data_IF_356688967927
#
_entry.id   IF_356688967927
#
_cell.length_a   1.000
_cell.length_b   1.000
_cell.length_c   1.000
_cell.angle_alpha   90.00
_cell.angle_beta   90.00
_cell.angle_gamma   90.00
#
_symmetry.space_group_name_H-M   'P 1'
#
loop_
_entity.id
_entity.type
_entity.pdbx_description
1 polymer ?
#
# COMPACT_ATOMS: atom_id res chain seq x y z
N UNK A 1 -4.39 5.30 -12.69
CA UNK A 1 -4.83 4.09 -11.65
C UNK A 1 -2.81 4.07 -10.91
N UNK A 2 -3.02 4.57 -9.88
CA UNK A 2 -2.36 4.35 -8.90
C UNK A 2 -2.16 3.14 -8.38
N UNK A 3 -0.80 2.26 -8.78
CA UNK A 3 -0.95 0.79 -7.61
C UNK A 3 0.36 0.85 -6.78
N UNK A 4 -0.49 1.06 -5.40
CA UNK A 4 0.20 1.67 -4.78
C UNK A 4 1.16 -0.31 -3.96
N UNK A 5 2.38 0.02 -3.97
CA UNK A 5 2.98 -1.32 -3.14
C UNK A 5 3.44 -0.84 -2.04
N UNK A 6 3.21 -1.59 -1.10
CA UNK A 6 3.72 -1.03 0.49
C UNK A 6 5.26 -0.96 0.37
N UNK A 7 5.37 0.56 1.35
CA UNK A 7 6.76 0.82 1.73
C UNK A 7 7.48 1.80 0.72
N UNK A 8 6.90 2.14 -0.52
CA UNK A 8 7.52 2.96 -1.49
C UNK A 8 7.29 4.25 -1.42
N UNK A 9 6.79 5.01 -0.39
CA UNK A 9 6.40 6.26 0.08
C UNK A 9 4.87 6.46 -1.05
N UNK A 10 4.13 5.36 -0.78
CA UNK A 10 2.44 5.60 -1.62
C UNK A 10 1.74 6.32 -0.77
N UNK A 11 2.11 6.36 0.56
CA UNK A 11 1.25 7.62 1.37
C UNK A 11 0.89 8.60 0.55
N UNK A 12 2.30 9.33 0.45
CA UNK A 12 2.64 10.58 -0.32
C UNK A 12 2.19 10.84 -1.25
N UNK A 13 2.01 9.73 -2.51
CA UNK A 13 1.16 10.22 -3.05
C UNK A 13 0.16 10.14 -3.33
N UNK A 14 -0.31 9.33 -2.55
CA UNK A 14 -2.02 9.14 -2.14
C UNK A 14 -2.57 10.48 -1.43
N UNK A 15 -1.82 11.06 -0.93
CA UNK A 15 -2.00 12.28 -0.18
C UNK A 15 -2.38 13.53 -0.76
N UNK A 16 -1.64 13.43 -2.26
CA UNK A 16 -1.60 14.39 -3.45
C UNK A 16 -2.65 14.30 -4.21
N UNK A 17 -2.83 12.76 -4.50
CA UNK A 17 -3.89 12.12 -5.05
C UNK A 17 -5.46 12.25 -4.97
N UNK A 18 -5.38 12.59 -3.65
CA UNK A 18 -6.56 12.07 -3.51
C UNK A 18 -7.87 13.20 -3.08
N UNK A 19 -7.51 14.51 -3.85
CA UNK A 19 -8.43 15.36 -4.54
C UNK A 19 -8.84 15.33 -5.84
N UNK A 20 -8.46 14.32 -5.96
CA UNK A 20 -8.51 13.62 -7.72
C UNK A 20 -8.94 12.43 -8.34
N UNK A 21 -9.50 11.19 -6.51
CA UNK A 21 -9.37 10.17 -6.77
C UNK A 21 -10.86 9.81 -6.12
N UNK A 22 -12.02 8.60 -6.88
CA UNK A 22 -13.19 8.33 -6.08
C UNK A 22 -13.27 8.36 -4.84
N UNK A 23 -11.66 7.83 -4.40
CA UNK A 23 -11.16 6.60 -2.96
C UNK A 23 -11.62 7.92 -1.75
N UNK A 24 -12.09 7.26 -0.66
CA UNK A 24 -12.14 7.92 0.63
C UNK A 24 -10.88 7.30 1.27
N UNK A 25 -10.35 8.28 2.21
CA UNK A 25 -9.38 7.88 3.09
C UNK A 25 -10.17 7.73 4.17
N UNK A 26 -9.62 6.72 4.95
CA UNK A 26 -10.32 5.88 6.24
C UNK A 26 -9.16 5.74 7.32
N UNK A 27 -10.07 5.63 8.51
CA UNK A 27 -9.09 5.08 9.98
C UNK A 27 -9.67 3.93 10.41
N UNK A 28 -9.10 2.73 9.99
CA UNK A 28 -9.99 1.53 10.11
C UNK A 28 -9.06 0.75 11.86
N UNK A 29 -8.26 1.20 11.93
CA UNK A 29 -7.31 1.02 13.52
C UNK A 29 -6.82 2.48 14.51
N UNK A 30 -6.53 2.20 15.72
CA UNK A 30 -6.31 3.60 16.52
C UNK A 30 -4.73 4.08 16.02
N UNK A 31 -3.56 3.61 15.69
CA UNK A 31 -2.95 3.92 14.79
C UNK A 31 -2.91 4.41 13.56
N UNK A 32 -3.94 4.86 12.73
CA UNK A 32 -4.45 5.65 11.53
C UNK A 32 -4.63 7.33 12.30
N UNK A 33 -4.12 7.91 11.80
CA UNK A 33 -4.22 9.75 12.13
C UNK A 33 -4.70 9.82 10.85
N UNK A 34 -4.93 9.36 9.51
CA UNK A 34 -5.76 10.12 8.45
C UNK A 34 -5.11 10.64 7.42
N UNK A 35 -3.71 11.10 8.20
CA UNK A 35 -2.37 12.15 6.98
C UNK A 35 -1.35 11.47 6.97
N UNK A 36 -0.59 10.88 7.83
CA UNK A 36 0.38 9.63 7.31
C UNK A 36 0.09 8.54 7.43
N UNK A 37 -0.90 7.98 7.85
CA UNK A 37 -1.18 6.45 8.00
C UNK A 37 -2.46 6.19 7.86
N UNK A 38 -3.27 6.01 6.96
CA UNK A 38 -4.42 5.84 6.57
C UNK A 38 -4.95 4.68 5.66
N UNK A 39 -5.96 3.93 5.52
CA UNK A 39 -6.29 2.95 4.54
C UNK A 39 -7.30 3.98 3.72
N UNK A 40 -6.99 3.06 2.41
CA UNK A 40 -8.40 3.80 1.27
C UNK A 40 -9.58 2.86 0.90
N UNK A 41 -10.46 3.64 0.91
CA UNK A 41 -11.23 2.85 0.49
C UNK A 41 -12.50 3.25 -0.83
N UNK A 42 -12.86 2.49 -1.45
CA UNK A 42 -13.94 2.93 -2.67
C UNK A 42 -15.39 1.91 -2.61
N UNK A 43 -16.40 2.94 -2.18
CA UNK A 43 -17.94 2.56 -2.14
C UNK A 43 -18.04 1.96 -3.19
N UNK A 44 -17.89 1.88 -4.48
CA UNK A 44 -18.67 1.48 -5.79
C UNK A 44 -17.32 -0.11 -5.99
N UNK A 45 -16.24 0.05 -5.27
CA UNK A 45 -15.75 -1.40 -5.25
C UNK A 45 -15.01 -1.83 -3.97
N UNK A 46 -16.01 -2.51 -3.36
CA UNK A 46 -16.14 -2.66 -1.98
C UNK A 46 -14.26 -3.73 -1.64
N UNK A 47 -14.70 -4.82 -2.67
CA UNK A 47 -12.87 -5.75 -2.53
C UNK A 47 -12.12 -4.91 -2.52
N UNK A 48 -11.86 -3.54 -3.42
CA UNK A 48 -11.06 -3.23 -3.33
C UNK A 48 -10.51 -2.69 -2.43
N UNK A 49 -8.93 -2.67 -2.13
CA UNK A 49 -8.27 -1.90 -1.10
C UNK A 49 -7.21 -1.63 -1.36
N UNK A 50 -6.27 -0.31 -0.30
CA UNK A 50 -4.83 -0.58 -0.03
C UNK A 50 -3.88 -1.51 -0.40
N UNK A 51 -3.25 -1.45 -1.15
CA UNK A 51 -2.27 -2.71 -1.75
C UNK A 51 -3.21 -3.71 -2.88
N UNK A 52 -4.05 -3.46 -3.48
CA UNK A 52 -4.62 -4.33 -4.20
C UNK A 52 -3.77 -4.31 -5.31
N UNK A 53 -3.65 -5.37 -6.26
CA UNK A 53 -2.82 -5.62 -7.29
C UNK A 53 -3.36 -5.04 -8.59
N UNK A 54 -2.57 -5.17 -9.83
CA UNK A 54 -3.16 -4.67 -10.41
C UNK A 54 -3.84 -5.67 -11.22
N UNK A 55 -3.99 -7.21 -10.67
CA UNK A 55 -5.12 -8.02 -11.64
C UNK A 55 -6.30 -8.28 -10.74
N UNK A 56 -6.13 -7.61 -9.13
CA UNK A 56 -7.08 -6.87 -8.39
C UNK A 56 -8.30 -6.23 -9.22
N UNK A 57 -8.02 -5.54 -9.72
CA UNK A 57 -9.18 -4.29 -10.55
C UNK A 57 -9.46 -4.72 -12.08
N UNK A 58 -8.81 -5.39 -12.87
CA UNK A 58 -9.09 -6.53 -13.62
C UNK A 58 -10.36 -7.03 -13.84
N UNK A 59 -10.89 -7.09 -12.91
CA UNK A 59 -12.75 -8.29 -12.56
C UNK A 59 -13.45 -6.93 -12.44
N UNK A 60 -12.86 -5.86 -11.97
CA UNK A 60 -14.06 -4.66 -11.14
C UNK A 60 -13.59 -3.45 -12.02
N UNK A 61 -13.11 -3.02 -13.10
CA UNK A 61 -13.38 -2.15 -14.20
C UNK A 61 -13.92 -2.57 -15.34
N UNK A 62 -14.41 -2.06 -16.06
CA UNK A 62 -15.22 -2.32 -17.28
C UNK A 62 -13.67 -2.34 -18.25
N UNK A 63 -13.76 -3.01 -18.78
CA UNK A 63 -11.91 -3.53 -19.99
C UNK A 63 -11.93 -2.03 -20.56
N UNK A 64 -12.65 -1.27 -21.44
CA UNK A 64 -12.10 -0.05 -22.26
C UNK A 64 -11.86 0.80 -21.32
N UNK A 65 -12.15 0.81 -19.87
CA UNK A 65 -11.61 1.48 -18.60
C UNK A 65 -10.61 1.46 -18.32
N UNK A 66 -10.49 -0.30 -17.78
CA UNK A 66 -8.84 -0.43 -17.41
C UNK A 66 -8.16 -0.58 -18.31
N UNK A 67 -8.42 -1.00 -19.72
CA UNK A 67 -7.10 -0.79 -20.93
C UNK A 67 -6.93 1.24 -20.73
N UNK A 68 -7.75 2.18 -21.08
CA UNK A 68 -7.31 3.47 -21.16
C UNK A 68 -6.64 4.64 -20.21
N UNK A 69 -7.07 4.08 -18.23
CA UNK A 69 -5.84 4.20 -17.79
C UNK A 69 -4.58 4.30 -17.71
N UNK A 70 -3.83 5.56 -17.96
CA UNK A 70 -2.65 5.65 -17.09
C UNK A 70 -2.22 4.84 -15.93
N UNK A 71 -1.20 3.28 -16.29
CA UNK A 71 -0.58 3.11 -15.04
C UNK A 71 0.46 3.03 -14.40
N UNK A 72 0.46 3.25 -13.08
CA UNK A 72 1.92 4.00 -12.64
C UNK A 72 1.82 3.29 -11.28
N UNK A 73 3.41 2.99 -10.56
CA UNK A 73 3.63 3.07 -9.43
C UNK A 73 4.98 3.15 -9.04
N UNK A 74 5.07 3.36 -7.41
CA UNK A 74 6.66 4.15 -7.31
C UNK A 74 7.27 2.61 -6.25
N UNK A 75 8.38 2.69 -6.83
CA UNK A 75 9.35 1.36 -6.68
C UNK A 75 10.44 2.14 -5.94
N UNK A 76 11.09 0.75 -4.66
CA UNK A 76 12.17 0.82 -4.26
C UNK A 76 12.88 -0.15 -4.10
N UNK A 77 14.79 0.05 -4.00
CA UNK A 77 15.60 -1.02 -3.72
C UNK A 77 14.77 -1.69 -2.46
N UNK A 78 14.82 -3.02 -3.28
CA UNK A 78 13.86 -4.07 -2.12
C UNK A 78 14.72 -4.14 -0.69
N UNK A 79 16.12 -3.98 -0.58
CA UNK A 79 16.55 -4.16 0.73
C UNK A 79 16.33 -2.90 1.51
N UNK A 80 16.36 -1.90 1.42
CA UNK A 80 15.60 -0.61 1.79
C UNK A 80 14.25 -0.49 1.85
N UNK A 81 13.35 -1.20 1.14
CA UNK A 81 12.28 -1.85 1.38
C UNK A 81 11.95 -2.61 2.44
N UNK A 82 12.72 -4.02 2.71
CA UNK A 82 12.77 -4.61 3.74
C UNK A 82 12.89 -4.21 5.00
N UNK A 83 14.10 -3.28 5.30
CA UNK A 83 14.15 -2.64 5.99
C UNK A 83 13.03 -1.39 6.77
N UNK A 84 12.57 -0.55 5.70
CA UNK A 84 11.22 0.08 6.03
C UNK A 84 10.55 -0.64 6.53
N UNK A 85 10.01 -1.93 6.35
CA UNK A 85 9.41 -2.98 7.19
C UNK A 85 9.58 -3.15 8.32
N UNK A 86 10.93 -3.49 8.55
CA UNK A 86 11.47 -3.74 9.84
C UNK A 86 10.84 -3.20 11.06
N UNK A 87 11.24 -1.88 10.74
CA UNK A 87 11.07 -0.66 11.39
C UNK A 87 9.75 0.24 11.35
N UNK A 88 8.57 -0.35 10.69
CA UNK A 88 7.13 -0.30 10.66
C UNK A 88 6.77 -0.47 11.70
N UNK A 89 5.57 0.42 12.40
CA UNK A 89 5.41 0.61 13.56
C UNK A 89 4.71 -0.76 14.64
N UNK A 90 4.29 -1.93 13.67
CA UNK A 90 3.94 -3.08 14.36
C UNK A 90 5.10 -3.91 15.13
N UNK A 91 6.28 -3.62 14.82
CA UNK A 91 7.27 -3.96 15.80
C UNK A 91 7.84 -2.31 16.57
N UNK A 92 7.80 -1.90 17.69
CA UNK A 92 8.03 -1.20 18.57
C UNK A 92 9.99 -1.35 18.52
N UNK A 93 10.41 -1.99 17.62
CA UNK A 93 11.62 -2.57 17.71
C UNK A 93 12.22 -1.31 17.32
N UNK A 94 13.13 -0.23 18.09
CA UNK A 94 14.26 0.62 17.94
C UNK A 94 15.47 0.18 17.44
N UNK A 95 16.04 -1.25 17.31
CA UNK A 95 17.29 -1.88 17.18
C UNK A 95 17.32 -2.77 16.32
N UNK A 96 17.83 -3.18 15.29
CA UNK A 96 17.84 -4.02 14.28
C UNK A 96 18.10 -5.28 15.19
N UNK A 97 17.43 -6.50 15.13
CA UNK A 97 17.28 -7.86 15.45
C UNK A 97 17.45 -9.10 14.34
N UNK A 98 19.00 -9.73 14.19
CA UNK A 98 19.01 -10.16 12.92
C UNK A 98 18.43 -11.49 12.24
N UNK A 99 17.93 -12.10 13.74
CA UNK A 99 16.84 -13.17 13.80
C UNK A 99 14.92 -12.91 13.14
N UNK A 100 14.66 -11.47 14.07
CA UNK A 100 13.42 -10.93 13.89
C UNK A 100 13.54 -10.48 12.38
N UNK A 101 14.66 -10.03 11.79
CA UNK A 101 14.81 -9.71 10.38
C UNK A 101 14.59 -10.29 9.71
N UNK A 102 15.05 -11.40 9.52
CA UNK A 102 15.34 -12.68 9.04
C UNK A 102 13.68 -13.49 8.92
N UNK A 103 13.29 -13.52 9.99
CA UNK A 103 11.60 -14.27 10.61
C UNK A 103 10.77 -13.45 9.14
N UNK A 104 11.18 -11.84 9.39
CA UNK A 104 10.21 -10.90 8.57
C UNK A 104 10.18 -10.71 6.99
N UNK A 105 11.48 -11.08 6.58
CA UNK A 105 11.92 -11.03 4.68
C UNK A 105 11.32 -12.69 4.79
N UNK A 106 10.91 -13.69 5.57
CA UNK A 106 10.01 -14.83 4.84
C UNK A 106 8.52 -14.62 4.64
N UNK A 107 8.05 -13.66 5.91
CA UNK A 107 6.88 -13.49 6.03
C UNK A 107 6.40 -12.84 4.87
N UNK A 108 6.91 -11.86 4.50
CA UNK A 108 6.82 -10.63 3.86
C UNK A 108 6.43 -11.09 2.00
N UNK A 109 7.76 -12.16 1.70
CA UNK A 109 7.39 -13.00 0.16
C UNK A 109 6.31 -13.54 0.56
N UNK A 110 5.53 -14.21 1.85
CA UNK A 110 4.27 -14.63 1.70
C UNK A 110 2.91 -13.40 1.18
N UNK A 111 2.84 -12.49 1.71
CA UNK A 111 2.14 -11.38 1.87
C UNK A 111 1.43 -10.67 0.50
N UNK A 112 2.19 -11.13 -0.26
CA UNK A 112 2.09 -10.94 -2.12
C UNK A 112 1.90 -12.15 -2.74
#
# INVERSE_FOLDING_TARGET
MFIHIPKTAGNSIQNVLKYYSEDEIVCLNPLQDGVERFGVRNKNFPNIHKYSSLLDYYPVLLPDIFHSLYKFSVLRNPWERMISYFFSPHPQTQKLNRDEFIDLLGKVLTMF
#
